data_IF_919903418362
#
_entry.id   IF_919903418362
#
_cell.length_a   1.000
_cell.length_b   1.000
_cell.length_c   1.000
_cell.angle_alpha   90.00
_cell.angle_beta   90.00
_cell.angle_gamma   90.00
#
_symmetry.space_group_name_H-M   'P 1'
#
loop_
_entity.id
_entity.type
_entity.pdbx_description
1 polymer ?
#
# COMPACT_ATOMS: atom_id res chain seq x y z
N UNK A 1 -9.31 9.27 -6.88
CA UNK A 1 -11.01 8.30 -6.28
C UNK A 1 -11.71 9.82 -5.42
N UNK A 2 -10.92 10.19 -4.52
CA UNK A 2 -11.86 11.06 -3.90
C UNK A 2 -12.11 12.15 -4.69
N UNK A 3 -11.01 13.16 -5.57
CA UNK A 3 -11.14 14.20 -6.34
C UNK A 3 -12.13 13.54 -7.31
N UNK A 4 -12.42 13.05 -7.90
CA UNK A 4 -13.32 12.29 -8.84
C UNK A 4 -14.53 12.24 -8.35
N UNK A 5 -15.23 12.41 -6.80
CA UNK A 5 -16.15 12.57 -6.61
C UNK A 5 -16.73 14.05 -5.92
N UNK A 6 -15.83 14.80 -6.20
CA UNK A 6 -15.64 16.08 -6.06
C UNK A 6 -15.24 16.43 -4.43
N UNK A 7 -14.55 15.48 -3.31
CA UNK A 7 -14.39 15.49 -2.18
C UNK A 7 -13.07 15.94 -2.05
N UNK A 8 -12.38 16.21 -1.22
CA UNK A 8 -11.23 17.13 -0.60
C UNK A 8 -10.85 16.12 0.29
N UNK A 9 -9.64 15.40 -0.24
CA UNK A 9 -8.67 14.75 0.76
C UNK A 9 -7.35 15.31 1.66
N UNK A 10 -7.95 14.52 2.57
CA UNK A 10 -6.81 15.14 3.68
C UNK A 10 -6.03 14.16 4.38
N UNK A 11 -4.58 14.54 4.35
CA UNK A 11 -3.33 13.42 3.92
C UNK A 11 -3.41 13.46 5.75
N UNK A 12 -2.83 12.44 6.34
CA UNK A 12 -2.41 12.33 7.47
C UNK A 12 -1.00 11.59 7.56
N UNK A 13 0.06 12.45 7.39
CA UNK A 13 1.18 11.92 7.43
C UNK A 13 1.57 10.95 8.27
N UNK A 14 2.58 9.88 7.95
CA UNK A 14 2.84 9.04 9.05
C UNK A 14 4.34 8.79 9.23
N UNK A 15 4.63 8.26 9.98
CA UNK A 15 6.73 8.13 10.30
C UNK A 15 7.08 6.77 10.43
N UNK A 16 8.10 6.69 9.63
CA UNK A 16 8.66 5.31 9.64
C UNK A 16 8.90 5.11 10.75
N UNK A 17 9.52 5.73 11.97
CA UNK A 17 9.66 5.10 13.56
C UNK A 17 8.73 4.63 14.20
N UNK A 18 7.33 5.16 13.28
CA UNK A 18 5.56 4.45 13.89
C UNK A 18 5.63 3.63 12.84
N UNK A 19 6.17 2.92 12.17
CA UNK A 19 5.84 1.72 11.31
C UNK A 19 4.91 2.33 10.03
N UNK A 20 4.90 3.54 10.12
CA UNK A 20 3.86 4.60 9.26
C UNK A 20 2.63 3.65 9.57
N UNK A 21 2.31 3.61 10.88
CA UNK A 21 1.13 3.45 11.17
C UNK A 21 0.21 4.93 11.62
N UNK A 22 -1.13 4.99 11.57
CA UNK A 22 -1.84 6.15 11.87
C UNK A 22 -2.05 6.68 13.40
N UNK A 23 -1.29 7.36 13.70
CA UNK A 23 -1.54 8.00 15.11
C UNK A 23 -3.27 8.42 15.29
N UNK A 24 -3.65 7.89 16.56
CA UNK A 24 -5.25 8.05 16.59
C UNK A 24 -5.28 9.91 17.04
N UNK A 25 -4.34 10.45 17.71
CA UNK A 25 -4.35 12.15 18.12
C UNK A 25 -4.21 12.72 16.72
N UNK A 26 -3.80 12.42 16.00
CA UNK A 26 -3.41 13.24 14.51
C UNK A 26 -4.67 13.01 14.05
N UNK A 27 -6.16 11.54 13.52
CA UNK A 27 -6.89 11.33 13.46
C UNK A 27 -8.08 12.46 14.18
N UNK A 28 -8.10 12.50 15.53
CA UNK A 28 -8.70 13.12 15.99
C UNK A 28 -8.80 14.39 15.67
N UNK A 29 -7.54 15.39 15.96
CA UNK A 29 -6.86 16.50 15.99
C UNK A 29 -7.42 17.15 14.25
N UNK A 30 -7.29 16.36 13.20
CA UNK A 30 -7.89 16.58 11.89
C UNK A 30 -9.27 15.98 11.43
N UNK A 31 -9.86 15.76 12.62
CA UNK A 31 -11.77 15.68 12.42
C UNK A 31 -12.39 17.17 12.45
N UNK A 32 -13.56 17.42 11.63
CA UNK A 32 -13.91 18.35 11.05
C UNK A 32 -15.79 18.09 10.81
N UNK A 33 -16.38 18.81 10.82
CA UNK A 33 -18.08 18.50 9.85
C UNK A 33 -17.50 18.01 8.96
N UNK A 34 -17.09 18.38 8.19
CA UNK A 34 -16.73 18.04 6.77
C UNK A 34 -16.24 16.52 6.46
N UNK A 35 -15.76 15.90 7.42
CA UNK A 35 -15.05 14.75 7.75
C UNK A 35 -16.06 13.35 7.43
N UNK A 36 -15.54 12.52 6.35
CA UNK A 36 -16.96 11.73 5.82
C UNK A 36 -16.34 10.28 5.46
N UNK A 37 -15.30 10.13 5.22
CA UNK A 37 -14.45 8.58 4.66
C UNK A 37 -13.33 8.81 4.93
N UNK A 38 -13.06 7.55 6.15
CA UNK A 38 -11.97 7.34 6.43
C UNK A 38 -11.09 6.03 5.56
N UNK A 39 -9.75 6.36 5.03
CA UNK A 39 -9.35 4.97 4.31
C UNK A 39 -8.36 4.15 5.43
N UNK A 40 -8.85 2.75 5.59
CA UNK A 40 -7.79 2.20 6.32
C UNK A 40 -6.98 1.15 5.22
N UNK A 41 -5.56 0.75 4.50
CA UNK A 41 -5.32 0.04 4.22
C UNK A 41 -4.10 -1.38 5.45
N UNK A 42 -4.98 -2.23 5.18
CA UNK A 42 -4.05 -2.89 5.86
C UNK A 42 -4.07 -4.16 5.75
N UNK A 43 -3.12 -5.07 5.48
CA UNK A 43 -1.92 -4.76 5.03
C UNK A 43 -1.70 -3.64 4.28
N UNK A 44 -1.00 -2.53 4.84
CA UNK A 44 -0.62 -1.32 3.96
C UNK A 44 0.54 -1.78 2.37
N UNK A 45 -0.27 -1.11 1.40
CA UNK A 45 0.57 -0.60 -0.08
C UNK A 45 0.89 0.85 0.07
N UNK A 46 1.94 1.44 0.59
CA UNK A 46 3.17 0.94 -0.50
C UNK A 46 3.97 0.48 0.99
N UNK A 47 3.73 0.81 2.37
CA UNK A 47 4.44 0.27 3.25
C UNK A 47 4.55 -0.90 4.03
N UNK A 48 3.60 -2.32 3.52
CA UNK A 48 3.61 -3.18 4.10
C UNK A 48 3.22 -3.51 6.38
N UNK A 49 2.93 -2.30 6.45
CA UNK A 49 2.43 -2.33 7.79
C UNK A 49 1.45 -3.08 7.69
N UNK A 50 1.30 -3.67 8.97
CA UNK A 50 -0.17 -4.41 9.40
C UNK A 50 -0.72 -3.54 10.78
N UNK A 51 -1.85 -2.91 10.60
CA UNK A 51 -2.58 -2.08 11.95
C UNK A 51 -2.82 -3.24 13.01
N UNK A 52 -2.10 -3.24 14.28
CA UNK A 52 -2.34 -3.85 15.50
C UNK A 52 -3.71 -3.76 15.75
N UNK A 53 -4.17 -5.10 16.36
CA UNK A 53 -5.62 -5.16 16.59
C UNK A 53 -5.95 -3.64 17.88
N UNK A 54 -5.41 -3.68 18.56
CA UNK A 54 -5.38 -2.56 19.79
C UNK A 54 -5.75 -1.09 19.14
N UNK A 55 -4.74 -1.00 18.31
CA UNK A 55 -4.40 0.05 17.38
C UNK A 55 -6.15 0.36 16.69
N UNK A 56 -6.45 -0.56 15.88
CA UNK A 56 -7.78 -0.65 15.15
C UNK A 56 -8.98 -0.04 15.99
N UNK A 57 -9.18 -0.62 17.59
CA UNK A 57 -10.11 -0.54 18.58
C UNK A 57 -10.08 0.80 19.05
N UNK A 58 -8.81 1.79 19.07
CA UNK A 58 -8.97 2.71 19.07
C UNK A 58 -9.37 3.93 18.22
N UNK A 59 -8.90 3.41 17.00
CA UNK A 59 -9.49 4.20 15.53
C UNK A 59 -10.80 4.26 15.69
N UNK A 60 -11.39 3.00 15.83
CA UNK A 60 -12.86 2.29 15.85
C UNK A 60 -13.79 3.40 16.82
N UNK A 61 -13.18 3.02 18.19
CA UNK A 61 -13.58 4.17 19.39
C UNK A 61 -14.22 5.56 18.65
N UNK A 62 -12.65 6.36 17.71
CA UNK A 62 -12.65 7.51 17.64
C UNK A 62 -13.60 7.67 16.27
N UNK A 63 -14.03 6.55 15.56
CA UNK A 63 -14.68 6.83 14.25
C UNK A 63 -16.42 6.56 14.92
N UNK A 64 -16.43 6.08 16.16
CA UNK A 64 -17.98 5.63 16.27
C UNK A 64 -18.69 7.05 17.18
N UNK A 65 -18.17 7.98 17.97
CA UNK A 65 -18.35 9.28 18.12
C UNK A 65 -18.26 10.02 16.81
N UNK A 66 -18.16 9.70 15.39
CA UNK A 66 -18.55 10.74 14.24
C UNK A 66 -19.23 9.69 13.46
N UNK A 67 -21.65 9.95 13.69
CA UNK A 67 -22.17 9.08 13.44
C UNK A 67 -21.96 9.08 11.68
N UNK A 68 -21.55 10.15 11.09
CA UNK A 68 -21.41 10.41 9.49
C UNK A 68 -20.08 10.03 8.89
N UNK A 69 -18.67 9.54 9.57
CA UNK A 69 -17.90 8.77 9.03
C UNK A 69 -17.80 7.65 8.62
N UNK A 70 -17.33 7.31 7.63
CA UNK A 70 -16.99 5.44 7.08
C UNK A 70 -16.09 5.12 7.27
N UNK A 71 -15.68 4.16 7.20
CA UNK A 71 -13.93 3.04 6.93
C UNK A 71 -14.24 2.65 5.69
N UNK A 72 -12.95 2.41 5.07
CA UNK A 72 -13.10 1.35 4.17
C UNK A 72 -11.63 0.53 4.05
N UNK A 73 -11.50 -0.88 3.47
CA UNK A 73 -10.82 -1.58 3.44
C UNK A 73 -10.65 -1.83 1.55
N UNK A 74 -9.52 -1.83 0.84
CA UNK A 74 -9.43 -2.68 -0.55
C UNK A 74 -8.11 -3.53 -0.63
N UNK A 75 -8.60 -4.32 -1.48
CA UNK A 75 -7.35 -5.21 -2.76
C UNK A 75 -8.28 -5.72 -3.99
N UNK A 76 -7.49 -5.84 -4.22
CA UNK A 76 -7.44 -6.75 -6.44
C UNK A 76 -7.22 -7.67 -6.94
N UNK A 77 -8.14 -8.06 -7.62
CA UNK A 77 -8.17 -8.35 -9.28
C UNK A 77 -9.20 -7.24 -10.02
N UNK A 78 -8.95 -7.58 -11.26
CA UNK A 78 -10.22 -7.43 -11.90
C UNK A 78 -11.78 -7.76 -11.56
N UNK A 79 -11.73 -8.44 -10.26
CA UNK A 79 -12.33 -8.96 -9.70
C UNK A 79 -12.15 -8.51 -8.08
N UNK A 80 -13.45 -8.13 -7.26
CA UNK A 80 -12.80 -7.27 -5.60
C UNK A 80 -14.44 -7.26 -5.68
N UNK A 81 -14.84 -6.91 -4.12
CA UNK A 81 -16.05 -6.70 -3.72
C UNK A 81 -16.33 -6.22 -2.70
N UNK A 82 -17.52 -5.61 -2.08
CA UNK A 82 -17.54 -4.51 -1.20
C UNK A 82 -18.56 -5.57 -0.20
N UNK A 83 -18.65 -5.11 0.54
CA UNK A 83 -19.37 -5.13 2.19
C UNK A 83 -19.73 -4.08 2.67
N UNK A 84 -20.63 -3.94 2.94
CA UNK A 84 -21.24 -2.97 4.24
C UNK A 84 -22.74 -2.49 4.00
N UNK A 85 -23.14 -1.62 5.19
CA UNK A 85 -24.44 -1.43 5.64
C UNK A 85 -25.84 -1.32 3.86
N UNK A 86 -26.59 -2.25 4.29
CA UNK A 86 -27.70 -2.46 3.15
C UNK A 86 -27.87 -1.15 2.51
N UNK A 87 -27.99 -0.33 2.39
CA UNK A 87 -28.30 1.34 1.83
C UNK A 87 -27.08 1.54 1.34
N UNK A 88 -25.86 1.49 1.87
CA UNK A 88 -24.86 1.70 1.12
C UNK A 88 -24.43 1.09 -0.24
N UNK A 89 -24.81 -0.52 0.15
CA UNK A 89 -23.92 -1.78 -0.88
C UNK A 89 -25.07 -1.36 -2.01
N UNK A 90 -26.23 -1.09 -1.71
CA UNK A 90 -27.30 -1.00 -2.81
C UNK A 90 -27.19 0.09 -3.71
N UNK A 91 -27.01 1.32 -3.27
CA UNK A 91 -26.31 2.43 -3.52
C UNK A 91 -25.32 2.46 -4.83
N UNK A 92 -24.00 1.48 -4.48
CA UNK A 92 -22.86 1.07 -4.90
C UNK A 92 -23.22 0.57 -6.08
N UNK A 93 -24.16 -0.64 -5.82
CA UNK A 93 -24.65 -1.36 -6.97
C UNK A 93 -25.40 -0.83 -8.51
N UNK A 94 -26.42 0.73 -7.83
CA UNK A 94 -27.20 1.68 -9.04
C UNK A 94 -25.95 2.32 -9.44
N UNK A 95 -25.21 2.69 -8.95
CA UNK A 95 -23.88 3.03 -9.68
C UNK A 95 -22.95 1.81 -10.26
N UNK A 96 -22.65 1.28 -10.67
CA UNK A 96 -22.45 -0.02 -11.00
C UNK A 96 -22.87 -0.37 -12.25
N UNK A 97 -24.30 -0.68 -11.72
CA UNK A 97 -24.96 -0.93 -13.69
C UNK A 97 -24.88 0.53 -14.50
N UNK A 98 -24.46 1.47 -14.34
CA UNK A 98 -24.64 2.28 -15.18
C UNK A 98 -22.83 2.52 -15.79
N UNK A 99 -22.24 1.77 -14.91
CA UNK A 99 -19.99 2.06 -15.83
C UNK A 99 -20.13 0.62 -16.29
N UNK A 100 -20.00 -0.38 -15.76
CA UNK A 100 -19.37 -1.48 -15.87
C UNK A 100 -20.36 -3.28 -15.68
N UNK A 101 -21.56 -2.89 -15.46
CA UNK A 101 -22.55 -3.96 -14.98
C UNK A 101 -22.09 -4.65 -14.15
N UNK A 102 -20.98 -5.98 -14.74
CA UNK A 102 -20.42 -6.83 -13.42
C UNK A 102 -18.81 -7.59 -13.89
N UNK A 103 -18.61 -7.68 -13.06
CA UNK A 103 -16.98 -8.56 -13.03
C UNK A 103 -17.53 -10.10 -14.15
N UNK A 104 -16.48 -9.64 -15.13
CA UNK A 104 -16.47 -10.90 -15.74
C UNK A 104 -17.00 -12.55 -14.93
N UNK A 105 -17.70 -13.42 -15.48
CA UNK A 105 -18.55 -14.50 -15.51
C UNK A 105 -17.45 -15.65 -14.88
N UNK A 106 -16.59 -15.61 -15.91
CA UNK A 106 -15.27 -16.46 -15.71
C UNK A 106 -14.36 -16.25 -14.14
N UNK A 107 -14.21 -14.63 -14.17
CA UNK A 107 -13.71 -15.18 -13.37
C UNK A 107 -14.46 -14.74 -11.59
N UNK A 108 -15.71 -14.53 -12.01
CA UNK A 108 -16.64 -15.20 -10.63
C UNK A 108 -16.81 -16.13 -10.33
N UNK A 109 -16.63 -17.26 -11.60
CA UNK A 109 -16.22 -18.63 -10.95
C UNK A 109 -15.02 -19.26 -10.48
N UNK A 110 -14.04 -18.61 -10.99
CA UNK A 110 -12.19 -18.36 -10.36
C UNK A 110 -12.86 -17.99 -9.18
N UNK A 111 -13.32 -17.35 -8.50
CA UNK A 111 -13.33 -16.88 -7.18
C UNK A 111 -13.74 -17.64 -6.54
N UNK A 112 -14.96 -18.71 -6.90
CA UNK A 112 -16.03 -19.26 -6.20
C UNK A 112 -15.13 -20.61 -5.95
N UNK A 113 -14.03 -20.92 -6.79
CA UNK A 113 -12.80 -22.19 -6.60
C UNK A 113 -11.80 -21.58 -5.72
N UNK A 114 -11.32 -20.71 -5.96
CA UNK A 114 -10.25 -19.79 -5.14
C UNK A 114 -10.69 -19.92 -3.58
N UNK A 115 -11.87 -19.44 -3.27
CA UNK A 115 -12.42 -19.42 -2.20
C UNK A 115 -12.76 -20.60 -1.48
N UNK A 116 -12.59 -21.25 -2.67
CA UNK A 116 -12.86 -22.98 -1.87
C UNK A 116 -11.76 -23.96 -1.58
N UNK A 117 -11.02 -23.26 -1.50
CA UNK A 117 -9.31 -23.51 -1.32
C UNK A 117 -8.86 -24.06 0.16
N UNK A 118 -10.33 -23.89 0.90
CA UNK A 118 -10.60 -23.54 2.41
C UNK A 118 -9.46 -22.35 3.01
N UNK A 119 -9.72 -22.65 4.62
CA UNK A 119 -9.31 -21.24 5.50
C UNK A 119 -7.84 -20.92 5.19
N UNK A 120 -8.28 -19.30 4.90
CA UNK A 120 -7.02 -18.78 4.34
C UNK A 120 -6.35 -18.87 3.09
N UNK A 121 -6.85 -20.02 2.28
CA UNK A 121 -6.76 -20.25 0.98
C UNK A 121 -5.69 -21.26 1.18
N UNK A 122 -5.80 -22.17 2.18
CA UNK A 122 -5.11 -23.35 2.15
C UNK A 122 -3.27 -23.24 2.21
N UNK A 123 -3.31 -24.53 1.29
CA UNK A 123 -1.57 -24.69 1.18
C UNK A 123 -1.26 -23.88 0.20
N UNK A 124 -1.89 -23.77 -0.94
CA UNK A 124 -1.52 -22.64 -1.77
C UNK A 124 -1.06 -21.30 -1.45
N UNK A 125 -2.00 -21.10 -0.69
CA UNK A 125 -1.35 -19.77 0.05
C UNK A 125 -0.43 -19.72 0.84
N UNK A 126 -0.08 -20.93 1.63
CA UNK A 126 0.28 -20.39 2.34
C UNK A 126 2.10 -21.09 2.18
N UNK A 127 2.79 -21.67 0.81
CA UNK A 127 3.26 -21.59 0.35
C UNK A 127 4.28 -20.30 -0.65
N UNK A 128 2.70 -19.39 -1.42
CA UNK A 128 3.56 -18.24 -1.72
C UNK A 128 3.41 -17.04 -0.15
N UNK A 129 2.76 -17.27 0.80
CA UNK A 129 3.13 -16.73 2.20
C UNK A 129 4.01 -16.59 2.92
N UNK A 130 5.29 -17.94 2.41
CA UNK A 130 6.39 -18.20 3.10
C UNK A 130 7.52 -17.86 1.38
N UNK A 131 7.42 -17.66 0.57
CA UNK A 131 7.91 -17.27 -0.71
C UNK A 131 8.00 -15.88 -0.24
N UNK A 132 7.10 -15.19 0.04
CA UNK A 132 7.26 -13.56 0.02
C UNK A 132 7.65 -13.38 1.44
N UNK A 133 7.77 -13.73 2.34
CA UNK A 133 8.55 -13.77 3.41
C UNK A 133 10.29 -13.63 3.72
N UNK A 134 10.20 -14.95 2.54
CA UNK A 134 11.81 -15.45 2.29
C UNK A 134 12.48 -14.29 1.63
N UNK A 135 11.36 -13.55 0.59
CA UNK A 135 12.09 -12.83 0.10
C UNK A 135 12.47 -11.13 0.77
N UNK A 136 11.38 -11.09 1.13
CA UNK A 136 11.40 -9.97 2.09
C UNK A 136 12.63 -9.61 3.35
N UNK A 137 12.71 -11.33 4.10
CA UNK A 137 13.75 -10.82 4.64
C UNK A 137 15.35 -11.11 4.03
N UNK A 138 15.27 -10.85 2.93
CA UNK A 138 16.35 -11.27 1.93
C UNK A 138 16.58 -9.27 1.96
N UNK A 139 15.50 -8.85 1.52
CA UNK A 139 15.59 -7.45 0.54
C UNK A 139 15.91 -6.56 2.14
N UNK A 140 15.74 -6.76 3.30
CA UNK A 140 15.80 -6.50 4.74
C UNK A 140 17.24 -6.56 5.02
N UNK A 141 17.87 -7.46 4.54
CA UNK A 141 19.25 -7.81 4.80
C UNK A 141 20.08 -7.20 4.28
N UNK A 142 19.75 -6.64 3.07
CA UNK A 142 20.58 -6.73 1.61
C UNK A 142 20.71 -5.14 1.45
N UNK A 143 20.08 -4.60 2.08
CA UNK A 143 20.21 -2.59 1.54
C UNK A 143 20.57 -1.74 3.12
N UNK A 144 21.97 -2.11 2.65
CA UNK A 144 22.99 -1.24 3.63
C UNK A 144 24.09 -0.54 2.28
N UNK A 145 24.01 0.37 2.46
CA UNK A 145 24.72 1.46 1.34
C UNK A 145 24.94 3.03 1.69
N UNK A 146 26.21 3.34 1.53
CA UNK A 146 26.67 5.07 1.56
C UNK A 146 26.95 5.72 0.37
N UNK A 147 25.96 7.17 0.01
CA UNK A 147 26.67 8.01 -0.39
C UNK A 147 25.83 8.52 -1.89
N UNK A 148 25.97 9.80 -2.13
CA UNK A 148 26.13 10.02 -3.42
C UNK A 148 24.94 11.01 -4.18
N UNK A 149 24.70 12.56 -4.57
CA UNK A 149 24.01 13.42 -5.56
C UNK A 149 23.30 14.05 -4.32
N UNK A 150 23.01 15.21 -4.76
CA UNK A 150 22.00 15.85 -4.38
C UNK A 150 20.54 15.25 -5.43
N UNK A 151 20.76 14.04 -4.87
CA UNK A 151 18.79 12.85 -4.81
C UNK A 151 17.96 14.37 -3.55
N UNK A 152 17.52 15.28 -4.14
CA UNK A 152 16.53 16.20 -3.75
C UNK A 152 15.17 15.27 -3.62
N UNK A 153 15.02 13.80 -3.93
CA UNK A 153 13.60 13.41 -3.94
C UNK A 153 13.45 11.70 -4.10
N UNK A 154 12.64 11.51 -4.23
CA UNK A 154 12.47 10.09 -4.58
C UNK A 154 12.11 9.68 -6.31
N UNK A 155 11.83 10.91 -6.62
CA UNK A 155 11.60 10.38 -8.42
C UNK A 155 13.46 10.58 -8.93
N UNK A 156 13.64 11.30 -8.40
CA UNK A 156 15.13 11.96 -9.11
C UNK A 156 16.03 10.59 -8.90
N UNK A 157 16.07 9.97 -7.57
CA UNK A 157 16.80 8.30 -6.86
C UNK A 157 15.84 7.41 -8.02
N UNK A 158 14.41 7.21 -8.28
CA UNK A 158 14.05 6.18 -9.23
C UNK A 158 14.31 6.70 -10.92
N UNK A 159 14.27 7.71 -11.40
CA UNK A 159 15.42 7.75 -12.77
C UNK A 159 16.63 7.28 -12.57
N UNK A 160 17.44 7.85 -12.00
CA UNK A 160 18.61 7.00 -11.88
C UNK A 160 18.84 5.92 -11.93
N UNK A 161 18.14 5.19 -10.59
CA UNK A 161 18.26 3.56 -11.18
C UNK A 161 17.50 2.73 -12.48
N UNK A 162 16.41 3.56 -12.89
CA UNK A 162 15.67 3.12 -14.11
C UNK A 162 16.81 2.81 -15.13
N UNK A 163 17.75 4.40 -15.36
CA UNK A 163 18.29 4.45 -16.04
C UNK A 163 19.71 4.29 -16.22
N UNK A 164 20.63 3.99 -14.62
CA UNK A 164 21.54 3.26 -14.85
C UNK A 164 21.92 1.50 -14.71
N UNK A 165 20.89 1.36 -14.10
CA UNK A 165 21.10 -0.05 -14.19
C UNK A 165 19.55 -0.85 -14.45
N UNK A 166 18.47 -0.19 -14.99
CA UNK A 166 17.71 -0.46 -15.44
C UNK A 166 16.67 -1.48 -14.28
N UNK A 167 16.67 -0.87 -13.38
CA UNK A 167 15.76 -1.63 -11.92
C UNK A 167 14.78 -0.66 -12.51
N UNK A 168 13.67 -1.00 -12.50
CA UNK A 168 12.09 0.46 -12.62
C UNK A 168 11.80 -0.22 -11.26
N UNK A 169 11.64 0.94 -10.17
CA UNK A 169 10.74 0.75 -9.01
C UNK A 169 9.70 1.97 -8.87
N UNK A 170 9.42 2.43 -7.75
CA UNK A 170 8.33 2.94 -7.77
C UNK A 170 8.68 4.33 -6.52
N UNK A 171 8.83 5.45 -7.23
CA UNK A 171 8.94 7.00 -6.41
C UNK A 171 7.85 6.92 -5.15
N UNK A 172 8.40 7.13 -3.93
CA UNK A 172 7.65 7.49 -2.58
C UNK A 172 6.34 8.47 -2.58
N UNK A 173 7.00 9.72 -3.78
CA UNK A 173 6.02 11.02 -3.61
C UNK A 173 4.41 10.97 -4.45
N UNK A 174 4.57 9.88 -4.92
CA UNK A 174 3.31 8.92 -5.58
C UNK A 174 2.25 8.59 -4.42
N UNK A 175 3.04 7.73 -3.61
CA UNK A 175 2.18 7.72 -2.40
C UNK A 175 2.30 8.54 -1.48
N UNK A 176 2.76 10.10 -1.53
CA UNK A 176 2.70 11.19 -0.44
C UNK A 176 4.13 11.45 0.41
N UNK A 177 4.71 10.80 0.23
CA UNK A 177 6.16 10.65 0.92
C UNK A 177 7.48 10.71 0.61
N UNK A 178 8.22 11.55 -0.39
CA UNK A 178 8.89 11.55 -1.35
C UNK A 178 10.83 11.44 -0.48
N UNK A 179 10.71 10.98 0.96
CA UNK A 179 11.95 10.45 1.50
C UNK A 179 11.82 8.96 1.33
N UNK A 180 11.03 8.26 0.79
CA UNK A 180 11.21 6.38 -0.03
C UNK A 180 11.11 6.25 -0.96
N UNK A 181 11.22 5.22 -1.50
CA UNK A 181 10.91 4.18 -2.47
C UNK A 181 10.39 2.68 -2.30
N UNK A 182 9.62 2.71 -3.56
CA UNK A 182 8.38 1.48 -3.03
C UNK A 182 9.23 0.29 -4.07
N UNK A 183 9.49 -0.60 -2.97
CA UNK A 183 10.23 -2.17 -3.84
C UNK A 183 9.11 -2.83 -4.28
N UNK A 184 8.63 -3.25 -5.28
CA UNK A 184 7.57 -5.12 -5.27
C UNK A 184 8.82 -6.36 -5.04
N UNK A 185 8.51 -6.87 -4.02
CA UNK A 185 8.90 -8.21 -4.16
C UNK A 185 8.12 -9.17 -4.28
N UNK A 186 7.35 -9.01 -5.05
CA UNK A 186 6.86 -10.19 -6.07
C UNK A 186 7.08 -10.39 -7.05
N UNK A 187 8.45 -10.96 -7.52
CA UNK A 187 9.06 -11.68 -8.39
C UNK A 187 10.03 -12.49 -8.36
N UNK A 188 10.79 -13.41 -9.03
CA UNK A 188 11.70 -14.65 -8.75
C UNK A 188 12.45 -13.91 -7.68
N UNK A 189 13.17 -14.95 -6.95
CA UNK A 189 14.45 -14.72 -6.40
C UNK A 189 15.48 -14.16 -7.18
N UNK A 190 15.73 -15.30 -8.33
CA UNK A 190 16.99 -14.54 -9.26
C UNK A 190 17.04 -13.48 -9.51
N UNK A 191 15.82 -12.61 -10.01
CA UNK A 191 15.24 -10.95 -10.31
C UNK A 191 15.39 -10.62 -9.35
N UNK A 192 15.20 -10.75 -8.43
CA UNK A 192 15.34 -9.49 -6.47
C UNK A 192 16.84 -9.53 -6.49
N UNK A 193 17.64 -10.80 -6.69
CA UNK A 193 19.01 -10.86 -6.16
C UNK A 193 19.69 -9.71 -7.29
N UNK A 194 19.51 -10.33 -8.67
CA UNK A 194 20.15 -9.49 -9.66
C UNK A 194 19.53 -7.97 -9.56
N UNK A 195 18.79 -7.62 -9.22
CA UNK A 195 18.18 -6.00 -8.99
C UNK A 195 18.79 -5.48 -7.36
N UNK A 196 19.14 -6.41 -6.39
CA UNK A 196 19.99 -5.85 -5.52
C UNK A 196 21.58 -5.53 -5.53
N UNK A 197 21.90 -6.79 -6.55
CA UNK A 197 23.53 -6.22 -7.35
C UNK A 197 23.56 -5.30 -8.01
N UNK A 198 22.39 -4.97 -9.36
CA UNK A 198 22.40 -3.70 -9.74
C UNK A 198 22.39 -2.35 -8.94
N UNK A 199 21.49 -2.43 -7.58
CA UNK A 199 20.99 -1.35 -6.88
C UNK A 199 22.40 -0.95 -6.27
N UNK A 200 22.62 -1.95 -5.61
CA UNK A 200 24.25 -2.15 -4.97
C UNK A 200 25.18 -1.54 -5.41
N UNK A 201 25.54 -1.69 -6.78
CA UNK A 201 26.65 -1.28 -7.47
C UNK A 201 26.58 -0.10 -8.13
N UNK A 202 24.83 1.03 -7.76
CA UNK A 202 24.62 1.88 -8.73
C UNK A 202 25.12 2.88 -7.38
N UNK A 203 24.50 2.55 -5.99
CA UNK A 203 24.44 3.58 -4.76
C UNK A 203 25.61 2.97 -3.88
N UNK A 204 26.65 2.29 -4.52
CA UNK A 204 27.91 2.69 -4.21
C UNK A 204 29.01 3.69 -4.92
N UNK A 205 28.47 3.88 -6.19
CA UNK A 205 28.84 4.73 -6.68
C UNK A 205 28.96 7.07 -6.38
N UNK A 206 27.41 6.35 -5.41
CA UNK A 206 27.21 7.68 -4.71
C UNK A 206 27.85 7.81 -3.31
N UNK A 207 28.52 8.83 -2.66
CA UNK A 207 29.23 9.23 -1.59
C UNK A 207 28.44 10.74 -0.93
N UNK A 208 28.30 10.21 0.43
CA UNK A 208 26.88 11.19 1.13
C UNK A 208 26.52 12.48 0.99
N UNK A 209 25.23 13.18 1.16
CA UNK A 209 25.26 14.47 0.75
C UNK A 209 25.99 15.26 1.99
N UNK A 210 26.73 16.87 2.14
CA UNK A 210 27.21 16.98 2.91
C UNK A 210 26.49 17.78 3.59
N UNK A 211 26.04 17.67 5.34
CA UNK A 211 25.35 18.81 5.46
C UNK A 211 25.67 20.39 5.36
N UNK A 212 24.57 20.86 4.48
CA UNK A 212 24.95 22.42 4.36
C UNK A 212 24.60 23.13 5.98
#
# INVERSE_FOLDING_TARGET
MARLADATPLILPTRIFENFLLDPKLLESKLSEKSRLLILCSPSNPTGSVYPRKLLEEIAQIVARHPRLLAFAMTGWRLGYLAGPKHFVAACGKIQSQFTSGASSISQKAAVAALGLGYAGGEAISTMVKAFRERRDFWLKALEIDGFGVIDGSESLYQYLLDKVQVALVPGDAFGDDTCIRISYAASLSTLQAAVERIKKALISLSPAVPV
#
